data_IF_388195365088
#
_entry.id   IF_388195365088
#
_cell.length_a   1.000
_cell.length_b   1.000
_cell.length_c   1.000
_cell.angle_alpha   90.00
_cell.angle_beta   90.00
_cell.angle_gamma   90.00
#
_symmetry.space_group_name_H-M   'P 1'
#
loop_
_entity.id
_entity.type
_entity.pdbx_description
1 polymer ?
#
# COMPACT_ATOMS: atom_id res chain seq x y z
N UNK A 1 12.94 -14.87 -17.22
CA UNK A 1 13.10 -13.58 -16.89
C UNK A 1 13.03 -13.41 -15.22
N UNK A 2 13.82 -12.34 -14.69
CA UNK A 2 13.13 -12.15 -13.27
C UNK A 2 11.67 -12.25 -13.23
N UNK A 3 10.92 -11.87 -14.23
CA UNK A 3 9.45 -11.60 -14.08
C UNK A 3 8.49 -12.63 -14.13
N UNK A 4 9.31 -13.93 -14.98
CA UNK A 4 8.76 -15.25 -15.25
C UNK A 4 8.56 -16.03 -13.77
N UNK A 5 9.71 -15.92 -12.75
CA UNK A 5 9.87 -16.63 -11.84
C UNK A 5 8.71 -15.60 -10.69
N UNK A 6 9.38 -14.25 -10.60
CA UNK A 6 8.57 -13.61 -9.67
C UNK A 6 7.50 -12.49 -10.32
N UNK A 7 6.36 -13.38 -10.44
CA UNK A 7 5.00 -12.00 -11.40
C UNK A 7 5.05 -11.03 -10.50
N UNK A 8 4.71 -9.75 -11.13
CA UNK A 8 3.54 -8.43 -10.25
C UNK A 8 2.11 -8.98 -9.74
N UNK A 9 2.27 -8.62 -8.49
CA UNK A 9 1.03 -8.63 -8.05
C UNK A 9 -0.40 -7.85 -9.10
N UNK A 10 -0.26 -6.85 -9.45
CA UNK A 10 -0.95 -6.30 -10.19
C UNK A 10 -0.90 -6.50 -11.70
N UNK A 11 -1.76 -6.14 -12.49
CA UNK A 11 -1.95 -6.25 -14.14
C UNK A 11 -1.69 -5.18 -14.48
N UNK A 12 -1.02 -5.71 -15.81
CA UNK A 12 -1.26 -3.95 -16.81
C UNK A 12 -2.35 -3.02 -16.01
N UNK A 13 -3.62 -3.78 -16.38
CA UNK A 13 -4.63 -2.53 -16.59
C UNK A 13 -4.68 -1.74 -14.97
N UNK A 14 -4.60 -2.70 -13.96
CA UNK A 14 -4.20 -2.51 -12.72
C UNK A 14 -3.65 -1.23 -11.96
N UNK A 15 -1.97 -1.49 -12.98
CA UNK A 15 -1.09 -0.80 -13.09
C UNK A 15 -1.67 0.88 -13.71
N UNK A 16 -2.22 0.59 -14.40
CA UNK A 16 -2.46 1.92 -15.69
C UNK A 16 -3.53 2.74 -14.53
N UNK A 17 -4.16 2.47 -14.33
CA UNK A 17 -5.24 3.07 -12.88
C UNK A 17 -4.60 3.76 -11.74
N UNK A 18 -3.84 2.79 -11.17
CA UNK A 18 -3.47 3.42 -10.19
C UNK A 18 -2.47 5.01 -11.03
N UNK A 19 -1.42 4.18 -11.92
CA UNK A 19 -1.11 5.35 -12.35
C UNK A 19 -1.42 6.81 -13.10
N UNK A 20 -3.07 6.30 -13.34
CA UNK A 20 -4.00 7.89 -13.39
C UNK A 20 -4.35 8.27 -12.48
N UNK A 21 -4.45 6.99 -10.93
CA UNK A 21 -5.82 8.13 -10.38
C UNK A 21 -5.15 8.36 -8.91
N UNK A 22 -3.94 7.31 -8.31
CA UNK A 22 -3.14 7.66 -7.61
C UNK A 22 -2.00 8.27 -7.40
N UNK A 23 -1.19 8.59 -8.68
CA UNK A 23 0.37 8.78 -8.56
C UNK A 23 0.11 10.27 -9.39
N UNK A 24 1.12 11.57 -8.40
CA UNK A 24 1.42 12.57 -9.26
C UNK A 24 1.26 12.44 -10.67
N UNK A 25 1.00 13.40 -11.63
CA UNK A 25 0.75 13.13 -13.11
C UNK A 25 2.30 13.29 -13.53
N UNK A 26 3.02 13.82 -12.64
CA UNK A 26 4.67 13.67 -13.39
C UNK A 26 5.00 12.31 -13.48
N UNK A 27 4.83 11.41 -12.44
CA UNK A 27 4.76 10.00 -12.76
C UNK A 27 4.37 9.03 -13.55
N UNK A 28 2.70 9.90 -14.63
CA UNK A 28 2.03 8.34 -15.20
C UNK A 28 3.05 7.74 -16.18
N UNK A 29 4.50 8.38 -16.53
CA UNK A 29 4.81 7.85 -17.51
C UNK A 29 6.05 7.13 -17.43
N UNK A 30 6.05 7.20 -16.34
CA UNK A 30 7.65 6.99 -15.44
C UNK A 30 7.25 4.87 -15.35
N UNK A 31 8.78 4.59 -15.94
CA UNK A 31 8.89 2.86 -15.63
C UNK A 31 8.59 2.91 -14.46
N UNK A 32 8.04 1.62 -13.56
CA UNK A 32 7.72 0.96 -12.41
C UNK A 32 9.27 -0.20 -12.47
N UNK A 33 9.59 -0.09 -11.43
CA UNK A 33 10.61 -1.31 -11.01
C UNK A 33 10.28 -1.62 -9.68
N UNK A 34 10.27 -3.26 -9.68
CA UNK A 34 10.45 -4.05 -8.37
C UNK A 34 11.35 -3.01 -7.39
N UNK A 35 11.51 -2.60 -6.38
CA UNK A 35 12.23 -2.70 -5.32
C UNK A 35 12.53 -4.07 -4.80
N UNK A 36 11.31 -4.72 -4.07
CA UNK A 36 11.48 -5.09 -3.04
C UNK A 36 10.18 -6.42 -3.08
N UNK A 37 10.20 -7.43 -3.04
CA UNK A 37 9.14 -8.66 -2.73
C UNK A 37 9.37 -9.47 -1.65
N UNK A 38 8.36 -10.03 -1.01
CA UNK A 38 8.07 -11.08 -0.48
C UNK A 38 8.57 -12.58 -1.31
N UNK A 39 8.25 -12.43 -2.11
CA UNK A 39 8.38 -14.11 -2.97
C UNK A 39 10.08 -14.07 -3.85
N UNK A 40 10.76 -12.78 -3.87
CA UNK A 40 11.86 -12.98 -4.45
C UNK A 40 12.66 -12.34 -3.28
N UNK A 41 13.02 -11.86 -2.36
CA UNK A 41 13.53 -11.26 -1.30
C UNK A 41 13.55 -12.07 0.04
N UNK A 42 12.71 -12.46 0.09
CA UNK A 42 11.99 -13.29 1.36
C UNK A 42 11.32 -12.06 2.36
N UNK A 43 10.65 -12.49 3.54
CA UNK A 43 10.37 -11.46 4.64
C UNK A 43 10.90 -10.27 5.62
N UNK A 44 12.16 -10.62 5.41
CA UNK A 44 13.35 -9.92 6.65
C UNK A 44 12.40 -8.61 6.31
N UNK A 45 12.30 -7.73 7.59
CA UNK A 45 12.26 -6.10 7.17
C UNK A 45 13.40 -5.82 7.32
N UNK A 46 14.87 -6.04 7.64
CA UNK A 46 15.87 -5.51 7.16
C UNK A 46 16.73 -5.69 5.98
N UNK A 47 15.65 -6.40 5.10
CA UNK A 47 16.17 -6.60 3.57
C UNK A 47 15.30 -5.55 2.57
N UNK A 48 13.88 -5.64 3.59
CA UNK A 48 13.15 -4.23 2.65
C UNK A 48 13.78 -3.23 2.96
N UNK A 49 14.71 -2.88 4.05
CA UNK A 49 14.88 -1.69 4.44
C UNK A 49 16.43 -1.39 3.94
N UNK A 50 17.22 -2.28 3.42
CA UNK A 50 18.34 -2.22 2.88
C UNK A 50 18.01 -1.91 0.64
N UNK A 51 17.05 -2.81 0.66
CA UNK A 51 16.20 -2.96 -0.64
C UNK A 51 15.58 -1.52 -0.99
N UNK A 52 14.78 -0.93 -0.55
CA UNK A 52 13.75 0.01 -1.00
C UNK A 52 13.90 1.24 0.16
N UNK A 53 14.79 1.26 1.54
CA UNK A 53 14.54 2.02 2.62
C UNK A 53 15.08 3.31 2.21
N UNK A 54 16.02 3.48 1.22
CA UNK A 54 16.30 5.03 0.58
C UNK A 54 15.63 5.63 -0.27
N UNK A 55 14.77 4.40 -0.82
CA UNK A 55 13.77 4.80 -2.44
C UNK A 55 12.82 6.30 -2.02
N UNK A 56 13.04 7.63 -2.64
CA UNK A 56 12.58 8.64 -2.61
C UNK A 56 11.27 8.32 -2.61
N UNK A 57 10.50 7.23 -3.28
CA UNK A 57 9.14 7.23 -3.70
C UNK A 57 8.89 5.70 -3.72
N UNK A 58 7.53 5.19 -3.13
CA UNK A 58 7.50 3.81 -3.40
C UNK A 58 5.58 3.61 -3.10
N UNK A 59 5.65 2.64 -4.55
CA UNK A 59 4.34 2.10 -4.27
C UNK A 59 4.48 0.73 -3.53
N UNK A 60 3.47 1.05 -2.26
CA UNK A 60 3.13 -0.72 -1.63
C UNK A 60 2.66 -1.03 -2.18
N UNK A 61 2.39 -2.40 -2.23
CA UNK A 61 1.11 -3.28 -3.48
C UNK A 61 1.22 -3.98 -2.51
N UNK A 62 -0.01 -4.74 -1.54
CA UNK A 62 -0.35 -5.83 -1.03
C UNK A 62 -1.54 -6.81 -1.33
N UNK A 63 -1.39 -7.40 -1.32
CA UNK A 63 -2.38 -8.63 -1.60
C UNK A 63 -2.55 -9.30 -0.45
N UNK A 64 -3.62 -9.76 0.37
CA UNK A 64 -4.07 -10.56 1.17
C UNK A 64 -4.23 -11.92 1.03
N UNK A 65 -4.10 -12.70 2.10
CA UNK A 65 -5.03 -14.20 2.11
C UNK A 65 -6.37 -14.05 1.34
N UNK A 66 -7.37 -13.14 1.58
CA UNK A 66 -8.39 -13.06 1.31
C UNK A 66 -8.67 -12.92 -0.60
N UNK A 67 -7.61 -12.25 -1.08
CA UNK A 67 -6.79 -12.15 -2.48
C UNK A 67 -7.82 -10.06 -2.74
N UNK A 68 -7.52 -9.65 -1.50
CA UNK A 68 -7.96 -8.25 -1.72
C UNK A 68 -6.72 -7.42 -2.18
N UNK A 69 -6.60 -6.54 -3.08
CA UNK A 69 -5.21 -6.46 -3.64
C UNK A 69 -5.14 -4.13 -3.32
N UNK A 70 -4.67 -3.80 -2.38
CA UNK A 70 -4.86 -2.50 -1.96
C UNK A 70 -3.23 -2.07 -1.45
N UNK A 71 -3.20 -1.08 -1.08
CA UNK A 71 -2.23 -0.29 -0.70
C UNK A 71 -1.75 1.42 -0.51
N UNK A 72 -0.49 1.60 -0.93
CA UNK A 72 -0.52 3.03 -0.46
C UNK A 72 0.88 3.57 -1.56
N UNK A 73 0.71 4.89 -1.62
CA UNK A 73 1.92 5.74 -2.33
C UNK A 73 2.45 6.23 -1.25
N UNK A 74 3.96 6.43 -1.35
CA UNK A 74 4.77 6.98 -0.38
C UNK A 74 5.60 8.28 -1.09
N UNK A 75 5.72 9.17 -1.04
CA UNK A 75 6.89 10.24 -1.57
C UNK A 75 7.66 10.85 -0.42
N UNK A 76 8.26 9.63 -0.07
CA UNK A 76 9.18 10.41 1.08
C UNK A 76 9.68 9.18 1.56
N UNK A 77 11.02 8.70 1.54
CA UNK A 77 11.89 7.24 1.93
C UNK A 77 11.55 6.59 3.66
N UNK A 78 11.75 5.79 3.77
CA UNK A 78 11.04 4.94 4.75
C UNK A 78 12.37 5.43 6.23
N UNK A 79 12.28 6.58 6.93
CA UNK A 79 12.68 6.61 7.98
C UNK A 79 12.30 6.37 9.16
N UNK A 80 13.43 5.98 9.60
CA UNK A 80 13.33 5.32 11.51
C UNK A 80 12.77 6.54 12.28
N UNK A 81 11.27 6.20 12.89
CA UNK A 81 10.61 7.03 13.58
C UNK A 81 11.13 7.17 15.36
N UNK A 82 12.29 8.09 15.37
CA UNK A 82 12.41 8.58 16.73
C UNK A 82 11.01 8.64 17.52
N UNK A 83 10.84 8.34 18.59
CA UNK A 83 9.36 8.29 19.23
C UNK A 83 8.58 8.51 18.69
N UNK A 84 8.14 7.77 17.99
CA UNK A 84 6.77 7.25 17.05
C UNK A 84 6.27 8.86 16.48
N UNK A 85 7.10 9.51 15.92
CA UNK A 85 7.33 10.70 15.21
C UNK A 85 7.03 10.40 13.51
N UNK A 86 5.87 10.99 12.95
CA UNK A 86 5.32 10.65 11.82
C UNK A 86 6.30 11.67 10.72
N UNK A 87 6.15 10.68 9.65
CA UNK A 87 6.82 11.55 8.18
C UNK A 87 6.44 11.32 7.19
N UNK A 88 6.53 12.51 5.94
CA UNK A 88 5.44 11.97 4.98
C UNK A 88 5.50 13.62 4.18
N UNK A 89 4.89 13.12 2.69
CA UNK A 89 4.70 14.42 2.06
C UNK A 89 3.15 14.25 1.82
N UNK A 90 2.43 15.47 1.52
CA UNK A 90 1.09 15.42 1.38
C UNK A 90 0.55 14.65 -0.19
N UNK A 91 1.93 14.27 -0.82
CA UNK A 91 1.55 13.43 -2.36
C UNK A 91 1.12 12.02 -1.67
N UNK A 92 1.33 11.05 -0.23
CA UNK A 92 0.87 10.53 -0.12
C UNK A 92 -0.51 9.61 0.00
N UNK A 93 -0.95 8.72 -0.61
CA UNK A 93 -2.08 8.65 -0.38
C UNK A 93 -2.56 6.90 -0.48
N UNK A 94 -3.86 6.38 0.04
CA UNK A 94 -3.98 4.89 0.26
C UNK A 94 -4.83 4.67 -1.10
N UNK A 95 -4.79 3.39 -1.45
CA UNK A 95 -5.62 3.26 -2.80
C UNK A 95 -5.74 1.89 -2.55
N UNK A 96 -6.95 1.04 -3.10
CA UNK A 96 -7.61 -0.17 -3.07
C UNK A 96 -8.42 -0.53 -4.64
N UNK A 97 -7.71 -1.53 -4.84
CA UNK A 97 -8.71 -2.35 -5.95
C UNK A 97 -10.11 -2.73 -5.16
N UNK A 98 -11.17 -2.37 -6.11
CA UNK A 98 -12.36 -3.17 -6.26
C UNK A 98 -12.93 -3.36 -7.30
N UNK A 99 -13.61 -4.71 -7.02
CA UNK A 99 -14.55 -5.03 -7.96
C UNK A 99 -15.83 -4.91 -8.07
N UNK A 100 -16.72 -4.46 -8.53
CA UNK A 100 -18.21 -4.41 -8.30
C UNK A 100 -18.44 -5.76 -8.37
N UNK A 101 -18.53 -6.59 -7.30
CA UNK A 101 -19.35 -7.90 -7.22
C UNK A 101 -20.71 -7.59 -7.55
N UNK A 102 -21.93 -6.81 -7.76
CA UNK A 102 -23.10 -6.88 -7.92
C UNK A 102 -23.53 -7.54 -9.38
N UNK A 103 -22.50 -7.73 -10.31
CA UNK A 103 -22.73 -8.54 -11.38
C UNK A 103 -22.58 -10.38 -11.30
N UNK A 104 -23.79 -11.04 -11.70
CA UNK A 104 -23.97 -12.32 -11.74
C UNK A 104 -22.55 -13.22 -12.12
N UNK A 105 -22.76 -14.26 -11.65
CA UNK A 105 -21.73 -15.22 -11.79
C UNK A 105 -21.63 -15.61 -12.57
N UNK A 106 -20.40 -15.62 -14.37
CA UNK A 106 -20.27 -15.86 -15.47
C UNK A 106 -20.36 -14.67 -16.32
N UNK A 107 -20.20 -13.41 -16.05
CA UNK A 107 -20.61 -12.67 -17.11
C UNK A 107 -19.23 -11.12 -16.95
N UNK A 108 -18.81 -11.03 -15.90
CA UNK A 108 -17.72 -10.27 -15.93
C UNK A 108 -16.26 -10.71 -16.45
N UNK A 109 -15.61 -9.64 -17.15
CA UNK A 109 -14.53 -9.87 -17.82
C UNK A 109 -14.11 -8.90 -16.14
N UNK A 110 -13.14 -10.11 -15.19
CA UNK A 110 -12.29 -9.51 -14.11
C UNK A 110 -11.82 -8.82 -14.36
N UNK A 111 -10.77 -8.02 -15.35
CA UNK A 111 -9.98 -6.96 -15.63
C UNK A 111 -10.89 -5.57 -15.89
N UNK A 112 -12.07 -5.45 -16.92
CA UNK A 112 -12.97 -4.85 -16.78
C UNK A 112 -13.42 -4.02 -15.75
N UNK A 113 -13.88 -5.15 -14.59
CA UNK A 113 -15.21 -4.68 -13.53
C UNK A 113 -14.12 -3.91 -12.13
N UNK A 114 -13.66 -3.93 -12.78
CA UNK A 114 -12.42 -3.72 -11.83
C UNK A 114 -11.92 -1.97 -11.68
N UNK A 115 -12.07 -1.51 -10.19
CA UNK A 115 -11.70 -0.01 -9.98
C UNK A 115 -10.63 0.29 -9.03
N UNK A 116 -9.96 1.32 -9.25
CA UNK A 116 -9.35 1.70 -8.16
C UNK A 116 -9.29 2.71 -7.49
N UNK A 117 -9.94 2.71 -6.13
CA UNK A 117 -10.35 3.74 -4.83
C UNK A 117 -8.81 4.28 -4.94
N UNK A 118 -9.24 5.46 -4.45
CA UNK A 118 -8.33 6.38 -4.08
C UNK A 118 -8.37 7.64 -2.89
N UNK A 119 -7.97 7.25 -1.61
CA UNK A 119 -7.62 8.16 -0.29
C UNK A 119 -6.37 8.95 -0.10
N UNK A 120 -6.59 10.40 -0.88
CA UNK A 120 -5.53 11.16 -0.94
C UNK A 120 -5.75 11.65 0.45
N UNK A 121 -4.55 12.74 0.75
CA UNK A 121 -4.65 13.13 2.39
C UNK A 121 -5.36 14.60 2.22
N UNK A 122 -6.16 14.53 3.59
CA UNK A 122 -7.07 15.70 3.77
C UNK A 122 -6.78 16.84 4.24
N UNK A 123 -5.15 17.07 4.60
CA UNK A 123 -5.22 17.96 5.30
C UNK A 123 -5.11 18.32 7.08
N UNK A 124 -6.06 16.95 7.34
CA UNK A 124 -6.13 17.18 8.62
C UNK A 124 -5.07 17.40 10.07
N UNK A 125 -4.42 16.64 9.49
CA UNK A 125 -2.95 16.34 10.35
C UNK A 125 -1.98 15.75 9.49
N UNK A 126 -0.45 15.40 9.70
CA UNK A 126 0.91 15.07 9.46
C UNK A 126 1.00 13.91 9.83
N UNK A 127 0.31 13.01 10.45
CA UNK A 127 0.52 11.56 10.98
C UNK A 127 0.23 10.59 9.56
N UNK A 128 1.35 11.14 8.17
CA UNK A 128 1.41 10.56 6.94
C UNK A 128 2.12 9.16 6.91
N UNK A 129 3.16 8.61 7.13
CA UNK A 129 3.99 8.02 7.37
C UNK A 129 4.52 7.42 8.65
N UNK A 130 4.59 6.24 8.83
CA UNK A 130 5.68 5.96 10.33
C UNK A 130 6.33 4.64 9.94
N UNK A 131 7.24 4.34 10.49
CA UNK A 131 7.95 3.67 10.60
C UNK A 131 8.55 3.25 11.95
N UNK A 132 8.93 1.78 12.23
CA UNK A 132 9.08 1.73 13.31
C UNK A 132 10.07 0.40 13.45
N UNK A 133 11.50 -0.14 13.26
CA UNK A 133 12.49 -1.17 13.31
C UNK A 133 12.08 -2.30 14.09
N UNK A 134 11.94 -1.29 16.00
CA UNK A 134 11.89 -2.22 16.51
C UNK A 134 10.84 -3.41 16.35
N UNK A 135 9.00 -2.21 16.12
CA UNK A 135 8.30 -3.50 16.12
C UNK A 135 8.26 -4.17 14.33
N UNK A 136 9.16 -4.16 13.63
CA UNK A 136 9.17 -3.81 12.19
C UNK A 136 8.24 -3.95 11.77
N UNK A 137 7.62 -2.43 11.96
CA UNK A 137 6.56 -2.10 11.42
C UNK A 137 6.64 -0.62 9.87
N UNK A 138 6.06 -1.08 9.36
CA UNK A 138 5.27 0.37 8.33
C UNK A 138 3.97 0.48 8.04
N UNK A 139 3.42 2.52 8.53
CA UNK A 139 2.25 2.68 8.66
C UNK A 139 1.81 3.65 8.06
N UNK A 140 0.46 4.01 7.24
CA UNK A 140 0.14 5.24 6.73
C UNK A 140 -1.08 5.61 7.30
N UNK A 141 -1.55 7.01 7.20
CA UNK A 141 -2.55 7.23 8.24
C UNK A 141 -2.74 7.26 9.66
N UNK A 142 -2.31 8.14 10.52
CA UNK A 142 -3.04 8.12 11.69
C UNK A 142 -4.31 8.59 11.88
N UNK A 143 -4.42 8.92 13.66
CA UNK A 143 -5.59 9.18 13.78
C UNK A 143 -6.99 8.69 13.49
N UNK A 144 -6.57 7.22 13.85
CA UNK A 144 -8.10 5.87 13.64
C UNK A 144 -8.38 5.75 15.26
N UNK A 145 -9.01 5.42 15.49
CA UNK A 145 -9.40 4.38 16.73
C UNK A 145 -8.85 3.91 17.67
N UNK A 146 -8.17 3.93 19.12
CA UNK A 146 -7.54 3.34 19.53
C UNK A 146 -5.79 3.24 18.88
N UNK A 147 -5.78 4.80 18.44
CA UNK A 147 -4.08 4.87 17.70
C UNK A 147 -4.35 3.90 16.40
N UNK A 148 -5.33 3.19 15.61
CA UNK A 148 -5.16 2.55 14.50
C UNK A 148 -4.70 3.51 13.15
N UNK A 149 -4.52 2.84 12.25
CA UNK A 149 -3.98 3.44 10.73
C UNK A 149 -4.81 3.03 9.43
N UNK A 150 -4.75 3.95 9.14
CA UNK A 150 -5.51 3.83 7.73
C UNK A 150 -4.60 2.85 6.74
N UNK A 151 -3.81 1.89 6.88
CA UNK A 151 -3.05 0.71 6.51
C UNK A 151 -1.98 0.67 7.63
N UNK A 152 -1.50 -0.66 8.10
CA UNK A 152 -0.22 -0.80 8.73
C UNK A 152 -0.15 -2.26 8.53
N UNK A 153 1.81 -2.23 8.35
CA UNK A 153 2.13 -3.49 8.16
C UNK A 153 3.32 -3.71 8.97
N UNK A 154 3.38 -5.03 9.75
CA UNK A 154 3.98 -5.05 11.03
C UNK A 154 4.31 -6.84 10.86
N UNK A 155 4.90 -7.31 11.84
CA UNK A 155 5.72 -8.23 11.85
C UNK A 155 6.53 -9.33 10.95
N UNK A 156 7.65 -8.35 10.62
CA UNK A 156 8.52 -8.66 9.25
C UNK A 156 7.48 -8.85 7.80
N UNK A 157 6.65 -8.32 7.60
CA UNK A 157 5.16 -8.19 6.71
C UNK A 157 4.65 -9.29 6.47
N UNK A 158 4.36 -10.12 7.69
CA UNK A 158 3.65 -11.17 7.80
C UNK A 158 2.20 -10.87 8.02
N UNK A 159 1.66 -9.71 8.46
CA UNK A 159 0.33 -9.05 8.72
C UNK A 159 0.07 -7.83 8.45
N UNK A 160 -0.87 -7.36 8.47
CA UNK A 160 -1.25 -5.95 9.04
C UNK A 160 -2.77 -5.88 8.96
N UNK A 161 -3.20 -4.06 9.52
CA UNK A 161 -4.63 -4.13 10.02
C UNK A 161 -4.48 -2.87 8.92
N UNK A 162 -5.75 -2.58 8.95
CA UNK A 162 -6.39 -1.48 8.12
C UNK A 162 -8.13 -0.49 8.84
N UNK A 163 -8.04 0.34 8.48
CA UNK A 163 -9.49 0.93 9.48
C UNK A 163 -9.10 2.46 9.24
N UNK A 164 -10.60 3.32 9.63
CA UNK A 164 -10.45 4.51 9.44
C UNK A 164 -9.83 5.43 9.79
N UNK A 165 -8.92 6.16 9.40
CA UNK A 165 -8.22 7.32 9.88
C UNK A 165 -8.63 8.82 9.50
N UNK A 166 -8.14 9.88 10.07
CA UNK A 166 -8.56 11.20 10.39
C UNK A 166 -7.41 11.93 8.93
N UNK A 167 -5.72 11.04 8.54
CA UNK A 167 -5.58 11.54 7.51
C UNK A 167 -5.46 11.33 6.58
N UNK A 168 -6.48 9.98 5.81
CA UNK A 168 -6.86 9.81 4.90
C UNK A 168 -8.45 10.13 4.43
N UNK A 169 -8.76 9.44 5.86
CA UNK A 169 -10.54 10.12 5.62
C UNK A 169 -10.88 8.46 4.66
N UNK A 170 -10.32 7.26 4.41
CA UNK A 170 -10.28 6.18 4.26
C UNK A 170 -11.21 4.89 4.96
N UNK A 171 -12.25 4.17 4.09
CA UNK A 171 -12.93 2.87 5.10
C UNK A 171 -11.58 2.06 5.13
N UNK A 172 -11.80 1.08 5.26
CA UNK A 172 -11.27 -0.24 5.27
C UNK A 172 -10.75 -0.83 3.88
N UNK A 173 -9.71 -1.06 4.05
CA UNK A 173 -9.41 -1.27 2.35
C UNK A 173 -9.24 -2.71 2.00
N UNK A 174 -9.22 -3.28 2.55
CA UNK A 174 -10.21 -4.93 2.23
C UNK A 174 -10.81 -5.45 3.69
N UNK A 175 -11.36 -6.36 3.18
CA UNK A 175 -12.61 -6.36 3.53
C UNK A 175 -12.72 -7.51 5.06
N UNK A 176 -11.27 -7.23 5.85
CA UNK A 176 -11.01 -7.61 7.42
C UNK A 176 -10.48 -6.50 7.59
N UNK A 177 -10.30 -6.32 9.24
CA UNK A 177 -9.55 -4.74 9.97
C UNK A 177 -8.05 -5.81 9.89
N UNK A 178 -8.34 -6.72 10.19
CA UNK A 178 -6.60 -7.13 10.30
C UNK A 178 -6.75 -8.87 9.26
N UNK A 179 -5.23 -8.53 8.51
CA UNK A 179 -5.38 -9.22 7.74
C UNK A 179 -3.97 -9.89 7.60
N UNK A 180 -3.32 -11.35 6.69
CA UNK A 180 -2.42 -11.90 6.48
C UNK A 180 -2.10 -11.97 5.08
N UNK A 181 -0.95 -11.18 4.82
CA UNK A 181 0.19 -11.02 3.56
C UNK A 181 0.35 -12.49 2.65
N UNK A 182 0.35 -12.31 1.85
CA UNK A 182 1.15 -13.55 0.81
C UNK A 182 1.92 -13.16 -0.06
#
# INVERSE_FOLDING_TARGET
SDLEEFPYILSPSQMSRIAVSALPNVLTYHRWRRSFSLARDGDAFDTFLRLAGDARRTLLVVRDTGGDVFGAYADSPWTESRRGKFHGSALACLWAVRCDRSWREGQCDADADESVEVYKWTGANRYIQLMDVGTKMIAFGGGGKAGGFGLCIEDDFRRGSTGPCTTFQNDSLCGQQHFKIV
#
